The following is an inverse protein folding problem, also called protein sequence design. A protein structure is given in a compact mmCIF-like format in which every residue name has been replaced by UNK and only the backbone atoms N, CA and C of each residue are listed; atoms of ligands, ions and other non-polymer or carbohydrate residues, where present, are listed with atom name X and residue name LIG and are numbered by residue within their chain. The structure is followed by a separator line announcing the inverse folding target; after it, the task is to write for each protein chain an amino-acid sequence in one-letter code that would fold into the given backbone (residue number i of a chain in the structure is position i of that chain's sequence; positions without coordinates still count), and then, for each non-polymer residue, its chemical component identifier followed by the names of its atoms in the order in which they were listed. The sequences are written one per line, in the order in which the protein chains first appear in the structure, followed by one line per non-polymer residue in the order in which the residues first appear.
data_IF_921957122792
#
_entry.id   IF_921957122792
#
_cell.length_a   1.000
_cell.length_b   1.000
_cell.length_c   1.000
_cell.angle_alpha   90.00
_cell.angle_beta   90.00
_cell.angle_gamma   90.00
#
_symmetry.space_group_name_H-M   'P 1'
#
loop_
_entity.id
_entity.type
_entity.pdbx_description
1 polymer ?
#
# COMPACT_ATOMS: atom_id res chain seq x y z
N UNK A 1 11.67 -1.15 -24.51
CA UNK A 1 10.20 -1.01 -23.69
C UNK A 1 10.13 -1.31 -22.62
N UNK A 2 10.15 -0.90 -21.30
CA UNK A 2 9.91 -1.07 -20.39
C UNK A 2 8.57 -1.77 -19.57
N UNK A 3 8.04 -2.25 -18.98
CA UNK A 3 6.76 -2.63 -18.42
C UNK A 3 6.51 -2.02 -16.92
N UNK A 4 5.31 -1.96 -16.62
CA UNK A 4 4.87 -2.15 -15.71
C UNK A 4 5.04 -3.05 -14.63
N UNK A 5 5.17 -3.18 -13.61
CA UNK A 5 5.39 -3.82 -12.32
C UNK A 5 4.02 -3.86 -11.30
N UNK A 6 3.48 -4.70 -10.61
CA UNK A 6 2.81 -4.58 -10.14
C UNK A 6 3.08 -5.83 -8.67
N UNK A 7 2.56 -4.88 -7.29
CA UNK A 7 3.18 -5.50 -6.19
C UNK A 7 1.63 -5.45 -5.31
N UNK A 8 1.38 -6.46 -4.86
CA UNK A 8 0.34 -6.76 -3.97
C UNK A 8 0.56 -6.54 -2.44
N UNK A 9 0.05 -5.87 -1.50
CA UNK A 9 0.48 -5.37 -0.06
C UNK A 9 -0.90 -6.20 0.44
N UNK A 10 -0.50 -7.15 1.29
CA UNK A 10 -1.24 -7.60 2.47
C UNK A 10 -1.24 -7.46 3.81
N UNK A 11 -2.44 -6.84 4.30
CA UNK A 11 -2.70 -6.58 5.68
C UNK A 11 -3.07 -7.84 6.33
N UNK A 12 -3.23 -8.39 7.39
CA UNK A 12 -4.03 -8.61 8.04
C UNK A 12 -3.97 -8.14 10.07
N UNK A 13 -5.63 -7.37 10.16
CA UNK A 13 -5.40 -6.93 10.87
C UNK A 13 -6.47 -7.34 11.99
N UNK A 14 -5.69 -7.17 13.33
CA UNK A 14 -6.46 -7.31 14.55
C UNK A 14 -7.68 -7.57 14.43
N UNK A 15 -8.79 -8.31 15.35
CA UNK A 15 -10.44 -8.65 15.28
C UNK A 15 -10.63 -7.53 16.11
N UNK A 16 -11.01 -6.68 15.57
CA UNK A 16 -12.21 -5.58 15.41
C UNK A 16 -11.63 -4.52 14.69
N UNK A 17 -10.15 -4.17 14.34
CA UNK A 17 -8.96 -3.43 14.16
C UNK A 17 -9.68 -2.79 12.31
N UNK A 18 -10.36 -3.25 11.89
CA UNK A 18 -10.32 -3.38 10.46
C UNK A 18 -10.52 -1.72 10.21
N UNK A 19 -11.34 -1.48 10.65
CA UNK A 19 -11.81 -0.02 10.20
C UNK A 19 -11.18 0.95 10.79
N UNK A 20 -10.09 0.94 11.65
CA UNK A 20 -9.41 2.17 12.76
C UNK A 20 -8.12 2.09 11.79
N UNK A 21 -7.43 0.95 10.93
CA UNK A 21 -6.79 0.52 10.72
C UNK A 21 -6.76 1.12 8.99
N UNK A 22 -7.85 1.00 8.34
CA UNK A 22 -8.50 1.66 6.62
C UNK A 22 -8.11 3.02 6.80
N UNK A 23 -9.03 3.42 8.05
CA UNK A 23 -8.78 4.80 8.45
C UNK A 23 -7.57 5.57 8.56
N UNK A 24 -6.81 5.08 9.42
CA UNK A 24 -5.00 5.57 9.50
C UNK A 24 -4.26 5.50 8.20
N UNK A 25 -4.67 3.88 7.71
CA UNK A 25 -3.89 4.13 6.17
C UNK A 25 -4.32 5.64 5.32
N UNK A 26 -5.59 5.74 5.26
CA UNK A 26 -5.86 6.83 4.44
C UNK A 26 -5.50 7.88 4.73
N UNK A 27 -5.70 8.29 6.37
CA UNK A 27 -4.83 9.51 7.28
C UNK A 27 -3.64 9.86 6.88
N UNK A 28 -2.46 8.81 7.11
CA UNK A 28 -1.05 8.85 6.93
C UNK A 28 -0.44 8.19 5.90
N UNK A 29 -1.03 7.30 4.87
CA UNK A 29 -0.60 6.60 4.15
C UNK A 29 -0.64 7.01 2.66
N UNK A 30 -1.97 7.02 2.55
CA UNK A 30 -2.69 7.47 1.53
C UNK A 30 -1.80 8.51 0.52
N UNK A 31 -2.02 10.17 1.23
CA UNK A 31 -1.31 10.91 0.58
C UNK A 31 -0.13 10.89 0.24
N UNK A 32 1.01 10.34 0.92
CA UNK A 32 1.99 9.83 0.54
C UNK A 32 2.15 8.88 -0.98
N UNK A 33 1.33 8.38 -1.06
CA UNK A 33 1.36 7.10 -2.18
C UNK A 33 0.61 7.95 -3.07
N UNK A 34 -0.25 8.69 -2.80
CA UNK A 34 -0.95 9.65 -4.06
C UNK A 34 0.07 10.96 -4.33
N UNK A 35 1.02 11.40 -3.73
CA UNK A 35 1.86 12.24 -4.41
C UNK A 35 3.03 11.30 -5.09
N UNK A 36 3.54 10.48 -4.92
CA UNK A 36 4.67 9.54 -5.80
C UNK A 36 3.57 9.07 -7.00
N UNK A 37 1.84 9.08 -7.23
CA UNK A 37 1.22 8.62 -8.04
C UNK A 37 1.07 9.93 -8.97
N UNK A 38 1.20 11.10 -8.75
CA UNK A 38 1.04 12.31 -9.17
C UNK A 38 2.34 12.47 -9.71
N UNK A 39 3.56 12.09 -9.17
CA UNK A 39 5.03 12.24 -9.60
C UNK A 39 5.48 10.99 -10.74
N UNK A 40 4.33 10.14 -11.14
CA UNK A 40 4.69 9.39 -12.21
C UNK A 40 5.74 7.93 -11.63
N UNK A 41 5.17 7.75 -10.28
CA UNK A 41 6.36 6.74 -10.01
C UNK A 41 5.56 5.63 -10.15
N UNK A 42 4.11 5.85 -9.94
CA UNK A 42 3.02 4.77 -10.34
C UNK A 42 2.03 5.00 -11.08
N UNK A 43 1.66 4.49 -11.70
CA UNK A 43 0.62 3.94 -12.40
C UNK A 43 -0.82 3.97 -12.20
N UNK A 44 -1.14 3.29 -11.39
CA UNK A 44 -2.11 3.01 -10.01
C UNK A 44 -1.78 2.54 -8.82
N UNK A 45 -2.71 2.87 -7.93
CA UNK A 45 -3.00 2.40 -6.62
C UNK A 45 -4.42 2.10 -6.26
N UNK A 46 -4.56 0.89 -5.78
CA UNK A 46 -6.12 0.77 -5.15
C UNK A 46 -6.31 0.10 -4.13
N UNK A 47 -6.98 0.12 -3.06
CA UNK A 47 -7.35 -0.40 -1.76
C UNK A 47 -8.83 -1.65 -1.71
N UNK A 48 -7.87 -2.77 -1.91
CA UNK A 48 -9.21 -3.90 -2.28
C UNK A 48 -9.32 -4.57 -0.57
N UNK A 49 -10.65 -4.65 -0.24
CA UNK A 49 -10.96 -5.70 0.71
C UNK A 49 -11.71 -6.89 0.31
N UNK A 50 -11.93 -7.72 0.84
CA UNK A 50 -12.46 -9.14 0.93
C UNK A 50 -13.73 -9.08 0.88
N UNK A 51 -14.58 -9.25 0.05
CA UNK A 51 -15.86 -9.63 -0.36
C UNK A 51 -16.38 -10.17 1.07
N UNK A 52 -15.91 -11.82 0.65
CA UNK A 52 -15.99 -12.73 1.79
C UNK A 52 -14.88 -13.19 2.03
N UNK A 53 -14.66 -13.90 3.77
CA UNK A 53 -13.64 -14.52 4.37
C UNK A 53 -13.26 -15.89 3.49
N UNK A 54 -11.73 -16.26 3.54
CA UNK A 54 -11.82 -17.70 3.17
C UNK A 54 -11.61 -18.67 4.58
N UNK A 55 -10.94 -19.36 4.51
CA UNK A 55 -10.58 -20.64 5.44
C UNK A 55 -10.17 -20.62 6.47
N UNK A 56 -9.23 -18.71 6.78
CA UNK A 56 -8.77 -18.38 8.13
C UNK A 56 -7.55 -18.55 8.01
N UNK A 57 -6.38 -19.85 6.85
CA UNK A 57 -4.73 -19.86 6.75
C UNK A 57 -4.27 -18.90 6.40
N UNK A 58 -4.73 -18.14 5.37
CA UNK A 58 -4.21 -16.96 4.34
C UNK A 58 -5.00 -16.29 4.33
N UNK A 59 -6.14 -15.85 5.00
CA UNK A 59 -6.73 -14.63 4.88
C UNK A 59 -6.43 -13.44 5.29
N UNK A 60 -7.18 -11.95 4.85
CA UNK A 60 -5.91 -10.78 4.62
C UNK A 60 -7.43 -9.83 4.28
N UNK A 61 -7.38 -8.64 5.30
CA UNK A 61 -8.68 -8.03 5.69
C UNK A 61 -8.39 -6.87 4.57
N UNK A 62 -7.22 -5.74 4.16
CA UNK A 62 -7.14 -5.16 2.99
C UNK A 62 -5.74 -5.83 2.15
N UNK A 63 -6.10 -5.30 0.82
CA UNK A 63 -5.35 -5.55 0.04
C UNK A 63 -4.34 -4.12 -0.41
N UNK A 64 -3.43 -3.96 -0.45
CA UNK A 64 -3.10 -2.54 -1.81
C UNK A 64 -2.50 -3.02 -3.02
N UNK A 65 -3.12 -2.82 -4.28
CA UNK A 65 -1.93 -3.03 -5.14
C UNK A 65 -1.37 -1.53 -5.86
N UNK A 66 -0.36 -1.64 -6.28
CA UNK A 66 0.46 -0.81 -6.76
C UNK A 66 1.02 -1.08 -7.90
N UNK A 67 0.36 -0.65 -9.03
CA UNK A 67 1.22 -0.47 -10.27
C UNK A 67 2.28 0.43 -10.51
N UNK A 68 3.74 0.11 -10.38
CA UNK A 68 4.73 0.89 -10.81
C UNK A 68 4.98 1.06 -11.94
N UNK A 69 5.59 2.24 -12.31
CA UNK A 69 5.94 2.66 -13.87
C UNK A 69 6.66 1.72 -14.69
N UNK A 70 7.60 1.01 -13.61
CA UNK A 70 8.82 0.00 -14.47
C UNK A 70 9.52 -0.61 -13.19
N UNK A 71 10.38 -1.50 -13.52
CA UNK A 71 11.40 -2.39 -12.17
C UNK A 71 11.85 -1.27 -11.67
N UNK A 72 12.33 0.03 -12.01
CA UNK A 72 13.41 0.94 -11.47
C UNK A 72 12.67 1.39 -10.83
N UNK A 73 11.37 2.19 -10.54
CA UNK A 73 10.46 3.08 -10.16
C UNK A 73 10.31 1.79 -8.63
N UNK A 74 10.50 0.76 -8.90
CA UNK A 74 10.57 0.30 -7.22
C UNK A 74 11.57 0.54 -6.50
N UNK A 75 12.79 0.81 -6.44
CA UNK A 75 13.81 1.56 -6.26
C UNK A 75 14.26 2.51 -5.83
N UNK A 76 13.16 3.66 -6.65
CA UNK A 76 12.85 5.55 -6.03
C UNK A 76 12.31 5.48 -4.51
N UNK A 77 12.73 6.25 -4.26
CA UNK A 77 12.56 7.10 -2.95
C UNK A 77 11.51 8.06 -3.29
N UNK A 78 10.52 8.14 -2.17
CA UNK A 78 10.00 9.04 -1.99
C UNK A 78 10.71 10.78 -2.33
N UNK A 79 10.43 11.75 -2.80
CA UNK A 79 10.89 13.34 -2.07
C UNK A 79 11.23 13.69 -0.87
N UNK A 80 12.51 14.12 -0.61
CA UNK A 80 13.23 14.33 0.36
C UNK A 80 11.56 15.49 1.26
N UNK A 81 11.80 15.38 2.87
CA UNK A 81 10.83 16.28 3.13
C UNK A 81 8.96 16.08 2.63
N UNK A 82 8.96 14.80 1.72
CA UNK A 82 7.21 14.91 1.77
C UNK A 82 6.59 14.76 3.31
N UNK A 83 7.18 13.62 3.58
CA UNK A 83 6.37 13.28 5.31
C UNK A 83 6.19 14.68 5.90
N UNK A 84 7.41 15.87 5.99
CA UNK A 84 7.23 16.78 7.20
C UNK A 84 6.31 18.10 6.25
N UNK A 85 6.22 17.94 4.62
CA UNK A 85 5.07 18.69 4.16
C UNK A 85 4.04 18.35 4.45
N UNK A 86 3.58 17.22 4.27
CA UNK A 86 2.66 16.38 4.44
C UNK A 86 1.61 16.64 5.86
N UNK A 87 2.60 16.52 6.73
CA UNK A 87 1.87 16.23 7.80
C UNK A 87 3.31 17.44 8.99
N UNK A 88 2.89 18.44 8.99
CA UNK A 88 3.52 18.93 9.91
C UNK A 88 3.29 18.90 11.25
N UNK A 89 2.51 18.51 11.47
CA UNK A 89 2.48 17.47 13.35
C UNK A 89 3.17 16.33 13.03
N UNK A 90 4.49 16.25 13.58
CA UNK A 90 4.90 14.89 13.20
C UNK A 90 5.03 14.29 14.38
N UNK A 91 4.60 14.95 15.75
CA UNK A 91 4.10 14.08 16.85
C UNK A 91 2.89 13.62 16.80
N UNK A 92 1.71 13.47 15.98
CA UNK A 92 0.83 12.77 15.77
C UNK A 92 0.32 11.72 14.75
N UNK A 93 1.38 12.18 13.89
CA UNK A 93 1.35 11.61 12.45
C UNK A 93 2.27 10.24 13.13
N UNK A 94 3.89 10.72 13.58
CA UNK A 94 4.26 9.32 14.16
C UNK A 94 3.49 8.33 15.23
N UNK A 95 2.64 8.93 16.08
CA UNK A 95 1.73 8.06 17.11
C UNK A 95 0.97 7.32 16.38
N UNK A 96 0.18 7.85 15.14
CA UNK A 96 -0.67 7.11 14.07
C UNK A 96 -0.53 6.10 13.60
N UNK A 97 1.16 5.95 12.81
CA UNK A 97 1.65 5.39 12.25
C UNK A 97 1.85 4.23 12.82
N UNK A 98 2.45 4.20 14.28
CA UNK A 98 2.51 3.45 15.50
C UNK A 98 1.19 2.55 15.76
N UNK A 99 0.16 3.34 15.10
CA UNK A 99 -0.75 2.90 16.03
C UNK A 99 -1.40 1.53 14.95
N UNK A 100 -1.05 2.16 13.59
CA UNK A 100 -1.70 1.86 12.36
C UNK A 100 -0.87 0.28 12.37
N UNK A 101 0.27 0.33 12.61
CA UNK A 101 1.36 -0.97 13.12
C UNK A 101 0.92 -2.01 13.59
N UNK A 102 0.26 -1.21 15.18
CA UNK A 102 -0.06 -1.90 15.77
C UNK A 102 -1.53 -2.78 16.10
N UNK A 103 -2.31 -2.44 15.12
CA UNK A 103 -3.53 -3.21 14.55
C UNK A 103 -3.19 -4.23 14.00
N UNK A 104 -2.19 -4.41 13.34
CA UNK A 104 -1.68 -5.58 12.63
C UNK A 104 -1.22 -7.06 12.78
N UNK A 105 -1.82 -8.17 12.62
CA UNK A 105 -1.25 -9.29 12.93
C UNK A 105 -0.27 -9.91 12.18
N UNK A 106 -0.32 -9.23 10.64
CA UNK A 106 0.47 -9.64 9.40
C UNK A 106 0.50 -8.75 8.25
N UNK A 107 1.64 -8.72 7.27
CA UNK A 107 1.86 -7.71 6.79
C UNK A 107 2.83 -8.98 5.65
N UNK A 108 2.45 -8.96 4.35
CA UNK A 108 3.41 -9.61 3.40
C UNK A 108 3.27 -8.59 2.44
N UNK A 109 3.82 -8.59 0.99
CA UNK A 109 4.22 -8.00 -0.14
C UNK A 109 4.47 -9.37 -1.13
N UNK A 110 3.53 -9.24 -2.65
CA UNK A 110 4.00 -10.02 -3.39
C UNK A 110 4.10 -9.34 -4.81
N UNK A 111 5.70 -9.33 -5.41
CA UNK A 111 5.96 -8.94 -6.48
C UNK A 111 5.51 -9.55 -7.75
N UNK A 112 4.75 -8.78 -8.23
CA UNK A 112 4.29 -9.95 -9.49
C UNK A 112 4.81 -9.78 -11.06
N UNK A 113 4.85 -11.04 -11.63
CA UNK A 113 5.50 -10.62 -13.05
C UNK A 113 4.68 -11.21 -14.27
N UNK A 114 4.40 -10.06 -15.23
CA UNK A 114 3.02 -10.84 -16.34
C UNK A 114 3.86 -11.54 -17.35
N UNK A 115 3.43 -12.48 -17.56
CA UNK A 115 3.37 -13.32 -18.70
C UNK A 115 2.12 -13.09 -19.83
N UNK A 116 2.50 -12.70 -20.84
CA UNK A 116 1.31 -12.76 -21.88
C UNK A 116 1.06 -14.35 -22.61
N UNK A 117 -0.56 -14.71 -21.93
CA UNK A 117 -0.99 -15.67 -22.61
C UNK A 117 -1.48 -15.34 -23.98
N UNK A 118 -1.60 -14.52 -24.46
CA UNK A 118 -1.79 -14.64 -25.96
C UNK A 118 -1.05 -13.29 -26.61
N UNK A 119 -0.27 -14.42 -27.79
CA UNK A 119 0.29 -13.53 -28.72
C UNK A 119 -0.46 -12.59 -29.68
N UNK A 120 0.75 -11.44 -29.76
CA UNK A 120 0.27 -10.47 -30.55
C UNK A 120 0.39 -11.18 -32.24
#
# INVERSE_FOLDING_TARGET
MTLPVEVLYFYRTRWGAHDEFVDLFRRNHWPILEAQWDAGRYLNVELWTPRFHGEGRADWDVLVSITYRDWAAIEEHSEPGIVERLYPDQETFLAEERRRFELLEAHWDVVLESHALREA
#
